data_IF_697494326189
#
_entry.id   IF_697494326189
#
_cell.length_a   1.000
_cell.length_b   1.000
_cell.length_c   1.000
_cell.angle_alpha   90.00
_cell.angle_beta   90.00
_cell.angle_gamma   90.00
#
_symmetry.space_group_name_H-M   'P 1'
#
loop_
_entity.id
_entity.type
_entity.pdbx_description
1 polymer ?
#
# COMPACT_ATOMS: atom_id res chain seq x y z
N UNK A 1 4.21 -42.99 37.43
CA UNK A 1 4.89 -42.32 36.66
C UNK A 1 4.16 -41.99 35.55
N UNK A 2 2.64 -42.58 35.61
CA UNK A 2 1.45 -42.02 34.23
C UNK A 2 0.89 -40.56 34.37
N UNK A 3 0.80 -40.44 35.61
CA UNK A 3 0.05 -38.90 36.11
C UNK A 3 1.26 -37.83 35.54
N UNK A 4 2.61 -37.49 35.83
CA UNK A 4 3.58 -36.61 35.59
C UNK A 4 3.57 -36.58 34.06
N UNK A 5 3.31 -37.78 32.82
CA UNK A 5 3.51 -37.73 31.71
C UNK A 5 2.32 -37.37 30.88
N UNK A 6 0.98 -37.83 31.73
CA UNK A 6 -0.43 -37.11 31.48
C UNK A 6 -0.15 -35.53 31.21
N UNK A 7 0.60 -35.20 32.49
CA UNK A 7 0.01 -33.67 32.41
C UNK A 7 1.05 -33.03 31.64
N UNK A 8 2.43 -33.22 31.51
CA UNK A 8 3.56 -32.74 30.63
C UNK A 8 2.56 -32.98 28.86
N UNK A 9 1.72 -33.92 28.39
CA UNK A 9 1.03 -34.30 27.34
C UNK A 9 -0.16 -33.06 26.91
N UNK A 10 -0.12 -33.05 28.38
CA UNK A 10 -2.03 -31.89 28.80
C UNK A 10 -0.86 -30.72 28.21
N UNK A 11 0.14 -29.71 29.04
CA UNK A 11 1.04 -28.46 28.56
C UNK A 11 1.60 -28.60 27.03
N UNK A 12 1.55 -29.88 26.73
CA UNK A 12 2.07 -29.36 24.88
C UNK A 12 0.60 -29.35 23.85
N UNK A 13 -0.15 -29.79 24.37
CA UNK A 13 -1.34 -29.49 23.81
C UNK A 13 -2.33 -28.05 24.09
N UNK A 14 -1.64 -27.50 25.06
CA UNK A 14 -2.18 -25.88 25.36
C UNK A 14 -1.27 -25.39 24.76
N UNK A 15 -0.44 -25.05 23.63
CA UNK A 15 0.17 -24.13 22.79
C UNK A 15 -1.08 -23.27 21.93
N UNK A 16 -2.09 -22.57 23.28
CA UNK A 16 -3.23 -21.67 22.72
C UNK A 16 -1.88 -20.85 21.37
N UNK A 17 -2.32 -21.52 20.26
CA UNK A 17 -1.73 -20.76 19.25
C UNK A 17 -1.99 -19.09 19.50
N UNK A 18 -1.37 -17.89 19.67
CA UNK A 18 -1.74 -16.84 19.40
C UNK A 18 -2.39 -16.68 17.89
N UNK A 19 -3.81 -16.53 17.81
CA UNK A 19 -4.34 -16.23 17.09
C UNK A 19 -4.56 -14.73 16.93
N UNK A 20 -3.64 -14.21 15.26
CA UNK A 20 -3.74 -12.78 14.90
C UNK A 20 -4.77 -12.25 14.10
N UNK A 21 -5.41 -11.79 14.89
CA UNK A 21 -6.78 -11.04 14.03
C UNK A 21 -6.66 -9.26 13.73
N UNK A 22 -7.12 -9.22 12.72
CA UNK A 22 -7.61 -7.73 12.54
C UNK A 22 -8.76 -7.58 12.09
N UNK A 23 -9.37 -6.26 12.42
CA UNK A 23 -10.53 -5.73 11.75
C UNK A 23 -10.60 -5.59 9.75
N UNK A 24 -11.38 -6.04 9.49
CA UNK A 24 -11.46 -6.04 7.54
C UNK A 24 -12.89 -5.39 7.81
N UNK A 25 -12.42 -4.28 6.38
CA UNK A 25 -13.86 -3.35 6.10
C UNK A 25 -13.20 -2.70 4.50
N UNK A 26 -14.22 -2.38 3.70
CA UNK A 26 -14.06 -1.78 2.36
C UNK A 26 -15.18 -0.91 2.40
N UNK A 27 -15.06 0.60 3.41
CA UNK A 27 -16.14 1.80 3.41
C UNK A 27 -15.87 2.64 1.83
N UNK A 28 -16.97 2.75 1.37
CA UNK A 28 -16.58 3.55 -0.07
C UNK A 28 -17.74 4.60 0.38
N UNK A 29 -18.37 4.69 1.28
CA UNK A 29 -18.74 6.01 1.49
C UNK A 29 -17.86 6.70 2.89
N UNK A 30 -16.77 6.61 3.07
CA UNK A 30 -16.02 6.92 3.99
C UNK A 30 -16.28 6.36 5.09
N UNK A 31 -16.73 5.58 5.83
CA UNK A 31 -17.01 4.50 7.26
C UNK A 31 -16.54 3.27 6.96
N UNK A 32 -15.51 2.59 7.96
CA UNK A 32 -15.89 1.54 8.59
C UNK A 32 -16.99 1.26 9.57
N UNK A 33 -17.93 1.50 9.75
CA UNK A 33 -18.59 1.09 10.76
C UNK A 33 -19.69 -0.07 10.77
N UNK A 34 -19.29 -0.78 9.39
CA UNK A 34 -19.52 -2.45 9.78
C UNK A 34 -18.72 -3.32 9.68
N UNK A 35 -17.24 -3.04 10.10
CA UNK A 35 -16.23 -3.75 10.30
C UNK A 35 -16.42 -5.05 10.91
N UNK A 36 -15.76 -6.17 10.53
CA UNK A 36 -15.49 -7.44 10.74
C UNK A 36 -13.85 -7.78 11.67
N UNK A 37 -13.99 -8.68 12.23
CA UNK A 37 -13.00 -9.35 12.71
C UNK A 37 -12.55 -10.69 11.56
N UNK A 38 -11.35 -10.75 11.47
CA UNK A 38 -10.53 -11.38 10.42
C UNK A 38 -9.72 -12.21 10.78
N UNK A 39 -9.42 -13.65 11.32
CA UNK A 39 -8.39 -14.01 12.02
C UNK A 39 -7.27 -14.01 10.49
N UNK A 40 -6.02 -12.92 10.71
CA UNK A 40 -5.04 -13.45 9.60
C UNK A 40 -4.52 -14.71 9.32
N UNK A 41 -3.88 -14.52 7.55
CA UNK A 41 -3.14 -15.88 7.49
C UNK A 41 -1.96 -15.42 8.09
N UNK A 42 -1.34 -17.30 8.10
CA UNK A 42 0.09 -16.75 8.83
C UNK A 42 1.19 -15.56 8.07
N UNK A 43 0.80 -15.39 6.72
CA UNK A 43 2.02 -14.81 6.01
C UNK A 43 1.73 -13.01 6.45
N UNK A 44 0.61 -12.74 7.37
CA UNK A 44 -0.22 -11.54 7.04
C UNK A 44 0.76 -11.11 8.80
N UNK A 45 1.16 -10.52 9.00
CA UNK A 45 2.09 -10.13 10.47
C UNK A 45 1.09 -9.00 11.14
N UNK A 46 0.91 -7.88 10.43
CA UNK A 46 0.34 -6.86 10.54
C UNK A 46 -1.07 -6.75 10.42
N UNK A 47 -1.86 -5.37 11.04
CA UNK A 47 -3.35 -5.17 10.65
C UNK A 47 -2.88 -3.67 9.89
N UNK A 48 -3.52 -3.56 9.03
CA UNK A 48 -3.84 -2.13 8.22
C UNK A 48 -4.89 -1.25 8.23
N UNK A 49 -4.82 -0.11 8.29
CA UNK A 49 -5.96 1.00 8.21
C UNK A 49 -5.53 1.93 6.99
N UNK A 50 -6.34 2.33 6.03
CA UNK A 50 -6.13 3.33 5.32
C UNK A 50 -7.25 4.07 4.74
N UNK A 51 -6.81 5.32 4.71
CA UNK A 51 -8.10 6.27 4.18
C UNK A 51 -7.51 7.06 2.86
N UNK A 52 -8.44 7.12 2.25
CA UNK A 52 -8.16 7.33 0.64
C UNK A 52 -9.40 8.43 0.37
N UNK A 53 -8.37 9.26 0.15
CA UNK A 53 -9.24 10.12 -0.71
C UNK A 53 -9.28 10.73 -2.34
N UNK A 54 -10.03 10.10 -3.00
CA UNK A 54 -9.90 10.53 -4.60
C UNK A 54 -10.72 11.45 -4.85
N UNK A 55 -10.08 12.21 -5.87
CA UNK A 55 -10.55 13.68 -6.72
C UNK A 55 -10.83 13.40 -8.27
N UNK A 56 -11.63 13.88 -8.63
CA UNK A 56 -12.00 13.51 -9.95
C UNK A 56 -12.88 15.09 -10.26
N UNK A 57 -12.08 16.13 -10.77
CA UNK A 57 -12.75 17.60 -10.76
C UNK A 57 -13.17 18.17 -9.48
N UNK A 58 -14.35 18.58 -9.13
CA UNK A 58 -14.72 19.04 -8.13
C UNK A 58 -15.29 18.10 -7.40
N UNK A 59 -15.75 16.72 -8.11
CA UNK A 59 -16.32 15.56 -7.19
C UNK A 59 -14.87 14.62 -6.41
N UNK A 60 -15.34 14.58 -4.59
CA UNK A 60 -14.75 14.76 -3.86
C UNK A 60 -15.04 12.79 -3.61
N UNK A 61 -14.27 11.72 -3.55
CA UNK A 61 -14.71 10.48 -2.51
C UNK A 61 -13.87 10.03 -1.71
N UNK A 62 -14.18 9.58 -0.49
CA UNK A 62 -13.42 9.00 0.62
C UNK A 62 -13.62 7.89 0.86
N UNK A 63 -12.68 6.52 0.23
CA UNK A 63 -12.62 5.42 0.84
C UNK A 63 -11.23 5.02 1.65
N UNK A 64 -12.48 4.23 2.91
CA UNK A 64 -11.36 3.54 3.81
C UNK A 64 -11.40 2.20 3.58
N UNK A 65 -10.49 1.52 4.03
CA UNK A 65 -9.53 0.24 3.77
C UNK A 65 -9.35 -0.51 5.20
N UNK A 66 -9.71 -1.55 5.64
CA UNK A 66 -9.31 -2.19 6.91
C UNK A 66 -8.66 -4.13 6.45
N UNK A 67 -7.57 -4.05 6.53
CA UNK A 67 -7.37 -5.65 6.32
C UNK A 67 -5.92 -6.15 7.02
N UNK A 68 -6.03 -7.47 6.84
CA UNK A 68 -4.31 -8.13 7.38
C UNK A 68 -3.42 -7.72 5.91
N UNK A 69 -2.14 -7.54 6.65
CA UNK A 69 -1.29 -7.50 5.49
C UNK A 69 0.09 -8.33 5.97
N UNK A 70 0.89 -8.59 4.75
CA UNK A 70 1.99 -8.98 5.42
C UNK A 70 3.27 -7.96 6.25
N UNK A 71 3.22 -7.24 5.27
CA UNK A 71 3.95 -5.68 6.03
C UNK A 71 3.72 -4.23 5.24
N UNK A 72 3.74 -3.51 5.97
CA UNK A 72 2.90 -2.31 5.73
C UNK A 72 4.01 -1.32 7.11
N UNK A 73 4.28 0.18 5.92
CA UNK A 73 4.49 1.42 6.84
C UNK A 73 3.44 2.29 6.95
N UNK A 74 3.57 3.04 8.19
CA UNK A 74 2.80 4.50 8.70
C UNK A 74 3.52 5.45 7.30
N UNK A 75 2.60 6.00 6.75
CA UNK A 75 2.54 7.24 6.00
C UNK A 75 1.82 7.83 5.30
N UNK A 76 2.03 8.40 4.11
CA UNK A 76 0.96 9.18 3.49
C UNK A 76 1.71 8.83 1.75
N UNK A 77 0.68 8.89 0.81
CA UNK A 77 1.11 8.75 -0.83
C UNK A 77 -0.09 9.68 -1.19
N UNK A 78 0.52 10.59 -2.40
CA UNK A 78 -0.31 11.31 -3.38
C UNK A 78 -0.10 11.10 -4.75
N UNK A 79 -0.62 10.51 -5.59
CA UNK A 79 -0.94 10.44 -6.84
C UNK A 79 -1.60 11.25 -7.87
N UNK A 80 -2.01 12.27 -7.23
CA UNK A 80 -2.32 13.52 -7.61
C UNK A 80 -4.21 13.26 -7.72
N UNK A 81 -4.44 12.38 -8.65
CA UNK A 81 -6.33 12.17 -8.46
C UNK A 81 -6.62 11.18 -6.99
N UNK A 82 -5.53 10.59 -6.38
CA UNK A 82 -5.68 9.87 -5.38
C UNK A 82 -4.68 10.12 -4.16
N UNK A 83 -5.10 10.87 -2.80
CA UNK A 83 -4.14 10.42 -1.77
C UNK A 83 -4.81 9.91 -0.58
N UNK A 84 -3.31 9.26 0.21
CA UNK A 84 -3.93 8.09 0.99
C UNK A 84 -3.11 8.45 1.76
N UNK A 85 -3.83 7.99 3.29
CA UNK A 85 -2.76 7.78 4.89
C UNK A 85 -3.10 6.42 4.91
N UNK A 86 -2.13 5.84 5.45
CA UNK A 86 -1.59 4.65 5.71
C UNK A 86 -1.43 4.30 7.29
N UNK A 87 -1.79 3.35 8.60
CA UNK A 87 -1.73 3.13 9.24
C UNK A 87 -1.43 1.82 9.15
N UNK A 88 -0.10 1.08 10.21
CA UNK A 88 -0.04 -0.13 10.66
C UNK A 88 0.50 -0.56 11.81
N UNK A 89 0.02 -1.68 12.72
CA UNK A 89 0.54 -2.00 13.82
C UNK A 89 0.19 -3.45 13.55
N UNK A 90 0.88 -3.93 14.64
CA UNK A 90 1.80 -5.74 15.06
C UNK A 90 0.53 -6.22 16.12
N UNK A 91 -0.10 -5.92 16.96
CA UNK A 91 -1.04 -6.46 18.18
C UNK A 91 -2.56 -7.11 17.43
N UNK A 92 -3.23 -7.73 18.09
CA UNK A 92 -4.36 -7.99 17.88
C UNK A 92 -5.13 -7.41 18.00
N UNK A 93 -6.12 -6.80 16.57
CA UNK A 93 -7.30 -6.04 16.46
C UNK A 93 -6.60 -4.85 16.79
N UNK A 94 -5.35 -4.08 16.90
CA UNK A 94 -4.87 -2.99 16.51
C UNK A 94 -5.35 -1.71 15.61
N UNK A 95 -6.13 -2.05 14.74
CA UNK A 95 -6.40 -1.20 13.62
C UNK A 95 -8.02 -0.77 13.89
N UNK A 96 -9.10 -1.00 15.03
CA UNK A 96 -9.84 -0.19 15.66
C UNK A 96 -10.65 0.85 14.90
N UNK A 97 -9.14 1.55 15.11
CA UNK A 97 -9.41 3.15 14.77
C UNK A 97 -9.55 3.35 13.25
N UNK A 98 -10.20 3.94 12.26
CA UNK A 98 -9.59 4.68 10.96
C UNK A 98 -8.32 5.33 10.75
N UNK A 99 -7.71 5.09 9.81
CA UNK A 99 -6.50 5.85 9.59
C UNK A 99 -7.08 7.54 9.08
N UNK A 100 -6.77 8.61 9.70
CA UNK A 100 -6.60 9.60 9.52
C UNK A 100 -7.15 10.17 8.23
N UNK A 101 -7.63 11.12 7.80
CA UNK A 101 -7.80 11.86 6.41
C UNK A 101 -6.33 12.02 6.05
N UNK A 102 -5.66 12.31 4.98
CA UNK A 102 -4.96 12.53 4.33
C UNK A 102 -4.55 14.54 4.43
N UNK A 103 -3.29 14.71 5.02
CA UNK A 103 -2.90 16.05 5.23
C UNK A 103 -3.25 16.80 3.76
N UNK A 104 -3.96 18.11 4.20
CA UNK A 104 -4.10 18.98 2.85
C UNK A 104 -2.68 20.09 3.22
N UNK A 105 -2.38 20.06 4.01
CA UNK A 105 -1.00 20.81 4.61
C UNK A 105 0.24 20.82 3.54
N UNK A 106 0.11 22.04 2.63
CA UNK A 106 1.47 22.17 2.02
C UNK A 106 2.22 21.81 2.23
N UNK A 107 3.98 20.51 2.23
CA UNK A 107 5.02 20.55 2.48
C UNK A 107 6.45 21.42 2.14
N UNK A 108 5.89 22.27 1.42
CA UNK A 108 6.51 22.49 0.02
C UNK A 108 7.61 21.71 -1.06
N UNK A 109 7.49 20.64 -1.22
CA UNK A 109 7.99 19.64 -2.06
C UNK A 109 7.20 19.54 -2.89
N UNK A 110 7.61 19.19 -3.93
CA UNK A 110 6.85 19.24 -5.72
C UNK A 110 7.29 17.90 -6.10
N UNK A 111 6.19 16.95 -6.57
CA UNK A 111 6.95 15.69 -7.68
C UNK A 111 5.91 15.97 -8.93
N UNK A 112 6.61 14.64 -9.95
CA UNK A 112 5.92 14.76 -11.03
C UNK A 112 4.62 13.81 -10.67
N UNK A 113 3.40 13.99 -11.25
CA UNK A 113 2.17 13.07 -10.90
C UNK A 113 2.25 12.74 -12.74
N UNK A 114 1.29 11.56 -12.82
CA UNK A 114 0.53 10.78 -13.96
C UNK A 114 -1.46 11.43 -14.46
N UNK A 115 -1.85 11.89 -15.28
CA UNK A 115 -3.07 11.56 -15.16
C UNK A 115 -3.12 10.52 -16.74
N UNK A 116 -3.94 10.70 -17.84
CA UNK A 116 -4.38 9.82 -18.51
C UNK A 116 -4.16 10.50 -19.65
N UNK A 117 -2.79 11.82 -19.13
CA UNK A 117 -2.35 11.99 -20.93
C UNK A 117 -0.90 12.01 -21.00
N UNK A 118 -0.55 12.39 -19.37
CA UNK A 118 0.85 13.18 -19.22
C UNK A 118 1.29 12.46 -17.77
N UNK A 119 2.85 12.33 -17.53
CA UNK A 119 3.38 11.65 -16.46
C UNK A 119 4.26 12.78 -15.94
N UNK A 120 3.88 14.10 -16.22
CA UNK A 120 4.71 15.81 -16.64
C UNK A 120 4.11 16.22 -15.56
N UNK A 121 2.90 16.17 -14.63
CA UNK A 121 2.25 17.43 -14.22
C UNK A 121 2.76 17.50 -12.73
N UNK A 122 2.99 18.41 -12.50
CA UNK A 122 3.74 18.96 -11.02
C UNK A 122 2.18 19.06 -10.32
N UNK A 123 2.36 17.83 -8.86
CA UNK A 123 2.27 17.83 -7.82
C UNK A 123 2.67 18.90 -6.32
N UNK A 124 1.86 19.00 -6.13
CA UNK A 124 2.28 19.58 -5.16
C UNK A 124 2.24 18.55 -3.33
N UNK A 125 3.14 18.34 -3.06
CA UNK A 125 3.43 17.09 -2.27
C UNK A 125 2.70 18.19 -0.28
N UNK A 126 2.33 17.24 0.56
CA UNK A 126 1.63 17.83 1.51
C UNK A 126 1.97 16.98 2.93
N UNK A 127 2.02 17.16 4.21
CA UNK A 127 2.07 16.62 5.58
C UNK A 127 3.22 15.81 5.05
N UNK A 128 3.69 14.51 5.25
CA UNK A 128 4.68 13.98 5.78
C UNK A 128 5.04 13.32 4.66
N UNK A 129 4.89 14.05 3.29
CA UNK A 129 5.13 13.38 1.75
C UNK A 129 6.26 14.04 1.80
N UNK A 130 8.18 13.40 2.00
CA UNK A 130 9.22 14.42 1.58
C UNK A 130 9.66 13.35 1.06
N UNK A 131 9.27 12.58 -0.08
CA UNK A 131 9.83 11.73 -1.15
C UNK A 131 9.04 11.84 -2.67
N UNK A 132 9.37 12.35 -3.66
CA UNK A 132 8.85 11.87 -4.85
C UNK A 132 9.49 10.25 -5.13
N UNK A 133 8.32 9.42 -5.30
CA UNK A 133 7.91 7.94 -6.58
C UNK A 133 8.01 7.96 -7.80
N UNK A 134 8.17 6.78 -8.02
CA UNK A 134 7.88 6.88 -9.55
C UNK A 134 7.96 5.21 -9.60
N UNK A 135 6.63 4.11 -10.03
CA UNK A 135 6.77 2.79 -9.91
C UNK A 135 6.39 2.76 -11.50
N UNK A 136 6.70 1.29 -12.15
CA UNK A 136 6.29 1.08 -13.30
C UNK A 136 5.43 -0.04 -13.30
N UNK A 137 4.42 -0.76 -13.92
CA UNK A 137 3.80 -1.60 -13.78
C UNK A 137 2.81 -2.00 -15.11
N UNK A 138 2.71 -3.38 -15.11
CA UNK A 138 2.01 -3.56 -16.74
C UNK A 138 0.52 -4.18 -16.16
N UNK A 139 -0.68 -3.12 -16.75
CA UNK A 139 -1.58 -3.32 -16.62
C UNK A 139 -2.28 -4.11 -18.15
N UNK A 140 -3.11 -4.75 -18.71
CA UNK A 140 -3.80 -5.77 -19.73
C UNK A 140 -2.05 -5.62 -20.66
N UNK A 141 -1.34 -6.16 -19.99
CA UNK A 141 0.18 -6.60 -20.92
C UNK A 141 0.51 -4.91 -21.78
N UNK A 142 0.41 -3.38 -21.05
CA UNK A 142 0.67 -2.10 -21.29
C UNK A 142 1.14 -1.91 -20.48
N UNK A 143 3.04 -1.52 -20.45
CA UNK A 143 3.47 -0.87 -19.43
C UNK A 143 3.32 0.48 -18.83
N UNK A 144 2.53 0.88 -17.54
CA UNK A 144 1.68 2.32 -17.41
C UNK A 144 2.89 2.23 -16.16
N UNK A 145 3.54 3.91 -15.91
CA UNK A 145 4.19 4.28 -14.95
C UNK A 145 3.36 5.25 -14.07
N UNK A 146 3.63 5.28 -13.05
CA UNK A 146 2.53 6.18 -12.22
C UNK A 146 3.63 6.90 -10.97
N UNK A 147 3.27 8.21 -10.78
CA UNK A 147 4.03 8.93 -9.75
C UNK A 147 3.56 9.88 -9.02
N UNK A 148 4.23 10.58 -8.28
CA UNK A 148 3.75 10.99 -7.12
C UNK A 148 4.39 11.16 -6.19
N UNK A 149 3.99 12.22 -4.66
CA UNK A 149 4.73 12.26 -3.58
C UNK A 149 4.10 10.70 -3.05
N UNK A 150 5.03 10.79 -1.68
CA UNK A 150 5.53 9.50 -0.72
C UNK A 150 6.40 9.83 0.49
N UNK A 151 5.41 9.77 1.70
CA UNK A 151 6.39 9.77 2.39
C UNK A 151 7.58 8.52 2.62
N UNK A 152 8.85 8.91 3.28
CA UNK A 152 9.81 8.49 3.51
C UNK A 152 9.96 6.64 3.90
N UNK A 153 8.72 6.39 5.26
CA UNK A 153 8.77 5.37 5.33
C UNK A 153 7.70 4.18 4.77
N UNK A 154 7.24 4.75 3.74
CA UNK A 154 5.96 3.99 2.80
C UNK A 154 7.39 3.91 1.52
N UNK A 155 7.63 4.43 1.58
CA UNK A 155 9.58 4.28 0.32
C UNK A 155 10.32 3.46 0.59
N UNK A 156 10.72 3.45 1.73
CA UNK A 156 11.11 2.46 2.41
C UNK A 156 10.74 0.74 2.39
N UNK A 157 9.54 0.97 3.02
CA UNK A 157 9.07 -0.04 2.73
C UNK A 157 8.81 -1.01 1.26
N UNK A 158 8.35 0.00 0.03
CA UNK A 158 8.62 -0.34 -0.74
C UNK A 158 9.49 -1.36 -1.71
N UNK A 159 10.79 -0.40 -1.63
CA UNK A 159 12.07 -1.13 -1.25
C UNK A 159 12.19 -3.02 -1.31
N UNK A 160 11.30 -3.12 -0.05
CA UNK A 160 11.02 -4.45 0.44
C UNK A 160 10.56 -5.35 -0.83
N UNK A 161 9.44 -4.95 -1.61
CA UNK A 161 8.53 -5.79 -2.58
C UNK A 161 9.64 -5.85 -3.59
N UNK A 162 10.67 -6.90 -3.57
CA UNK A 162 11.51 -6.74 -4.73
C UNK A 162 11.15 -7.38 -6.15
N UNK A 163 9.04 -7.38 -6.58
CA UNK A 163 9.18 -8.38 -7.45
C UNK A 163 8.41 -7.25 -8.16
N UNK A 164 8.33 -5.75 -8.38
CA UNK A 164 7.83 -4.69 -8.78
C UNK A 164 9.02 -4.23 -9.59
N UNK A 165 9.41 -4.88 -10.87
CA UNK A 165 10.60 -4.15 -11.72
C UNK A 165 10.15 -2.64 -11.86
N UNK A 166 11.18 -1.55 -11.25
CA UNK A 166 10.70 -0.28 -11.62
C UNK A 166 10.08 0.43 -10.42
N UNK A 167 10.69 0.47 -9.28
CA UNK A 167 9.88 1.42 -7.85
C UNK A 167 11.37 2.13 -7.42
N UNK A 168 11.14 3.41 -7.70
CA UNK A 168 12.32 4.38 -7.63
C UNK A 168 11.34 5.33 -6.42
N UNK A 169 12.56 5.89 -5.57
CA UNK A 169 11.95 7.44 -4.81
C UNK A 169 13.33 7.78 -4.75
N UNK A 170 13.42 9.14 -4.64
CA UNK A 170 14.62 10.08 -4.41
C UNK A 170 14.29 10.97 -3.61
N UNK A 171 14.70 11.95 -3.01
CA UNK A 171 15.05 13.42 -2.63
C UNK A 171 15.05 14.51 -3.28
N UNK A 172 14.37 15.77 -3.11
CA UNK A 172 14.46 16.78 -4.10
C UNK A 172 13.36 16.87 -5.01
N UNK A 173 12.75 17.97 -4.95
CA UNK A 173 11.80 18.58 -5.97
C UNK A 173 11.57 18.07 -7.25
N UNK A 174 10.74 17.68 -7.67
CA UNK A 174 10.78 16.99 -8.96
C UNK A 174 11.93 15.74 -9.65
N UNK A 175 12.12 15.07 -8.85
CA UNK A 175 13.41 14.16 -9.03
C UNK A 175 12.70 12.87 -9.59
N UNK A 176 11.64 12.79 -9.42
CA UNK A 176 11.02 11.48 -9.92
C UNK A 176 10.39 11.66 -11.72
N UNK A 177 11.53 12.99 -11.91
CA UNK A 177 11.15 12.85 -13.94
C UNK A 177 12.47 12.24 -14.43
N UNK A 178 12.19 11.96 -15.91
CA UNK A 178 13.47 11.10 -16.53
C UNK A 178 14.84 11.94 -16.30
N UNK A 179 15.71 10.40 -15.84
CA UNK A 179 16.59 10.29 -15.97
C UNK A 179 16.78 9.24 -16.62
N UNK A 180 16.66 9.30 -18.00
CA UNK A 180 16.94 8.63 -19.75
C UNK A 180 18.21 8.32 -19.92
N UNK A 181 19.28 8.65 -19.28
CA UNK A 181 20.66 8.22 -19.65
C UNK A 181 20.64 7.14 -20.15
N UNK A 182 20.55 7.16 -21.83
CA UNK A 182 20.99 6.10 -22.58
C UNK A 182 22.57 5.76 -22.26
N UNK A 183 22.15 4.65 -21.58
CA UNK A 183 23.54 3.65 -21.64
C UNK A 183 23.45 1.90 -22.35
N UNK A 184 23.20 1.81 -23.52
CA UNK A 184 22.96 0.82 -24.28
C UNK A 184 23.89 -0.39 -23.61
N UNK A 185 23.59 -1.53 -22.44
CA UNK A 185 24.71 -3.01 -22.55
C UNK A 185 23.54 -3.38 -22.41
N UNK A 186 23.80 -4.59 -23.43
CA UNK A 186 22.96 -5.66 -23.89
C UNK A 186 23.03 -6.81 -22.95
N UNK A 187 21.63 -7.72 -22.34
CA UNK A 187 21.79 -8.85 -22.00
C UNK A 187 20.28 -9.21 -21.67
N UNK A 188 20.19 -10.64 -21.92
CA UNK A 188 19.08 -10.97 -22.26
C UNK A 188 17.73 -12.05 -20.53
N UNK A 189 16.52 -12.09 -21.28
CA UNK A 189 15.71 -12.72 -20.76
C UNK A 189 15.52 -12.77 -19.41
N UNK A 190 14.39 -12.85 -18.90
CA UNK A 190 13.52 -14.29 -18.07
C UNK A 190 11.90 -13.77 -17.90
N UNK A 191 10.63 -14.56 -18.27
CA UNK A 191 9.62 -14.25 -17.97
C UNK A 191 9.82 -15.12 -16.68
N UNK A 192 8.60 -14.92 -15.66
CA UNK A 192 8.25 -15.45 -14.76
C UNK A 192 7.11 -14.82 -13.65
N UNK A 193 5.88 -15.95 -13.21
CA UNK A 193 4.60 -15.21 -13.13
C UNK A 193 4.36 -15.24 -11.75
N UNK A 194 3.98 -14.20 -11.20
CA UNK A 194 3.19 -13.76 -9.83
C UNK A 194 2.30 -12.76 -9.43
N UNK A 195 2.36 -11.91 -10.66
CA UNK A 195 1.68 -10.17 -10.28
C UNK A 195 0.15 -10.36 -10.23
N UNK A 196 -0.68 -11.59 -10.56
CA UNK A 196 -1.86 -11.41 -10.75
C UNK A 196 -2.87 -11.38 -9.16
N UNK A 197 -2.42 -10.90 -8.05
CA UNK A 197 -3.10 -11.21 -7.06
C UNK A 197 -3.80 -9.57 -6.35
N UNK A 198 -2.54 -8.57 -6.84
CA UNK A 198 -2.86 -7.40 -6.08
C UNK A 198 -4.14 -6.62 -6.68
N UNK A 199 -3.46 -6.57 -8.29
CA UNK A 199 -4.40 -5.56 -9.23
C UNK A 199 -5.53 -6.31 -9.80
N UNK A 200 -5.97 -7.52 -9.57
CA UNK A 200 -6.97 -7.93 -10.01
C UNK A 200 -8.51 -8.29 -8.98
N UNK A 201 -8.03 -7.74 -7.72
CA UNK A 201 -8.85 -7.64 -7.15
C UNK A 201 -9.72 -6.16 -7.34
N UNK A 202 -8.90 -5.01 -7.68
CA UNK A 202 -9.67 -3.99 -7.94
C UNK A 202 -10.03 -3.70 -9.19
N UNK A 203 -9.44 -4.85 -10.38
CA UNK A 203 -9.95 -4.13 -11.46
C UNK A 203 -10.97 -5.07 -12.40
N UNK A 204 -11.18 -6.09 -11.73
CA UNK A 204 -11.99 -7.50 -11.74
C UNK A 204 -13.74 -6.44 -11.47
N UNK A 205 -14.32 -5.07 -10.77
CA UNK A 205 -15.09 -4.23 -10.39
C UNK A 205 -15.18 -3.42 -11.13
N UNK A 206 -14.43 -2.81 -11.83
CA UNK A 206 -14.39 -2.04 -12.55
C UNK A 206 -14.80 -2.42 -14.03
N UNK A 207 -14.76 -3.24 -14.71
CA UNK A 207 -15.37 -3.68 -15.54
C UNK A 207 -16.34 -4.55 -15.72
N UNK A 208 -17.30 -5.26 -14.61
CA UNK A 208 -18.45 -5.72 -14.20
C UNK A 208 -19.82 -4.61 -14.24
N UNK A 209 -19.47 -2.96 -15.01
CA UNK A 209 -20.38 -2.59 -14.93
C UNK A 209 -20.33 -1.14 -15.93
#
# INVERSE_FOLDING_TARGET
>A
MDLQISVFLLFVLFTAGHSFSCYECLGLTGSCSAQTLKTCPSISTKCMSSTTVVQAGDISSKVKLKDCVADCANGSMNLGIAKTSLVCCNTDRCNLQDAPDPSNVLNGKTCYSCDEKSCSNILRCSGSEDRCFKATGTIGGQSTVIKGCVSKSICDAETSVRDVQGTSCCEGNLCNGAQSVTQSANGAQSVTQSFLFLCCSLLSFILLH
#
